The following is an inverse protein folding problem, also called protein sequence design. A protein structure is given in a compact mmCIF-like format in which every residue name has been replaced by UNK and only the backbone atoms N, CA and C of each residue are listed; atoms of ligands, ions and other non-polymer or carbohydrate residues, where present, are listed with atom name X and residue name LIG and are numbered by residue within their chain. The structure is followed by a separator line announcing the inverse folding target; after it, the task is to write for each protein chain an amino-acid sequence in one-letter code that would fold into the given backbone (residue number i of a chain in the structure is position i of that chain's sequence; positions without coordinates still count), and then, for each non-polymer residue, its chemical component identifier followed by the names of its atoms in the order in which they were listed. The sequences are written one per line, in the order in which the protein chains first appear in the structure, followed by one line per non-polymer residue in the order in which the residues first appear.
data_IF_250279476358
#
_entry.id   IF_250279476358
#
_cell.length_a   1.000
_cell.length_b   1.000
_cell.length_c   1.000
_cell.angle_alpha   90.00
_cell.angle_beta   90.00
_cell.angle_gamma   90.00
#
_symmetry.space_group_name_H-M   'P 1'
#
loop_
_entity.id
_entity.type
_entity.pdbx_description
1 polymer ?
#
# COMPACT_ATOMS: atom_id res chain seq x y z
N UNK A 1 15.95 18.17 25.23
CA UNK A 1 14.62 17.17 24.06
C UNK A 1 15.65 16.01 23.73
N UNK A 2 14.67 15.04 25.07
CA UNK A 2 14.87 13.74 23.88
C UNK A 2 14.72 13.41 22.39
N UNK A 3 15.41 13.06 21.29
CA UNK A 3 14.95 13.19 20.32
C UNK A 3 14.25 12.22 19.95
N UNK A 4 13.30 12.70 19.18
CA UNK A 4 12.24 11.69 19.52
C UNK A 4 12.41 9.78 18.23
N UNK A 5 13.54 10.12 17.56
CA UNK A 5 13.99 9.27 16.64
C UNK A 5 15.20 7.75 17.78
N UNK A 6 15.40 8.32 18.59
CA UNK A 6 16.19 7.13 19.14
C UNK A 6 15.25 6.57 20.51
N UNK A 7 13.82 7.38 20.66
CA UNK A 7 12.93 7.18 21.71
C UNK A 7 12.24 5.86 20.58
N UNK A 8 11.72 5.95 19.88
CA UNK A 8 11.35 5.12 18.34
C UNK A 8 12.27 3.80 18.30
N UNK A 9 13.81 4.45 18.47
CA UNK A 9 14.55 2.91 17.95
C UNK A 9 14.33 2.54 19.44
N UNK A 10 14.24 3.00 20.19
CA UNK A 10 14.82 2.17 21.62
C UNK A 10 13.16 1.29 21.95
N UNK A 11 11.92 1.63 21.70
CA UNK A 11 11.06 0.96 21.67
C UNK A 11 10.64 -0.10 20.96
N UNK A 12 11.55 0.16 19.65
CA UNK A 12 11.39 -0.51 18.30
C UNK A 12 11.96 -2.09 18.79
N UNK A 13 13.37 -1.66 19.62
CA UNK A 13 14.21 -2.86 20.00
C UNK A 13 13.48 -3.36 21.17
N UNK A 14 12.87 -2.76 22.30
CA UNK A 14 11.98 -3.48 23.58
C UNK A 14 10.96 -4.67 22.96
N UNK A 15 10.31 -3.74 22.08
CA UNK A 15 9.33 -4.34 21.38
C UNK A 15 9.03 -5.76 20.48
N UNK A 16 10.75 -5.52 19.76
CA UNK A 16 11.39 -6.52 18.63
C UNK A 16 12.02 -7.80 19.75
N UNK A 17 12.29 -7.51 21.17
CA UNK A 17 12.56 -8.82 21.85
C UNK A 17 11.22 -9.52 22.87
N UNK A 18 10.47 -9.02 22.86
CA UNK A 18 8.84 -9.49 23.05
C UNK A 18 8.85 -10.92 22.24
N UNK A 19 8.78 -12.01 22.57
CA UNK A 19 8.51 -13.50 22.63
C UNK A 19 7.23 -13.71 22.41
N UNK A 20 6.02 -13.00 22.74
CA UNK A 20 4.89 -12.87 22.78
C UNK A 20 3.89 -12.70 21.79
N UNK A 21 2.62 -13.06 21.71
CA UNK A 21 1.64 -12.73 20.60
C UNK A 21 1.33 -11.79 20.35
N UNK A 22 0.55 -11.10 21.71
CA UNK A 22 0.27 -10.17 21.48
C UNK A 22 1.32 -8.76 22.07
N UNK A 23 1.54 -7.94 21.66
CA UNK A 23 2.51 -6.99 21.03
C UNK A 23 2.25 -5.55 22.57
N UNK A 24 3.05 -5.67 23.17
CA UNK A 24 3.11 -4.84 24.26
C UNK A 24 3.79 -3.35 24.33
N UNK A 25 2.89 -1.91 23.41
CA UNK A 25 4.22 -1.02 23.29
C UNK A 25 4.37 -0.11 24.35
N UNK A 26 3.60 -0.75 25.72
CA UNK A 26 3.87 0.63 27.19
C UNK A 26 5.46 0.43 27.77
N UNK A 27 6.08 -0.97 26.86
CA UNK A 27 7.62 -1.70 27.61
C UNK A 27 8.21 0.22 27.76
N UNK A 28 8.13 0.45 27.13
CA UNK A 28 9.08 2.03 27.11
C UNK A 28 8.36 3.35 28.16
N UNK A 29 8.71 3.95 28.97
CA UNK A 29 8.19 5.75 28.99
C UNK A 29 7.38 6.08 27.81
N UNK A 30 7.89 6.18 26.12
CA UNK A 30 7.59 6.77 25.54
C UNK A 30 6.25 5.97 24.54
N UNK A 31 6.33 4.59 24.97
CA UNK A 31 5.38 3.78 24.66
C UNK A 31 4.42 4.06 25.17
N UNK A 32 4.28 3.88 26.90
CA UNK A 32 2.89 4.46 27.42
C UNK A 32 2.18 5.45 27.06
N UNK A 33 3.59 6.99 26.44
CA UNK A 33 2.93 7.71 26.30
C UNK A 33 1.92 7.87 25.28
N UNK A 34 2.76 6.96 24.12
CA UNK A 34 2.02 7.02 22.74
C UNK A 34 0.54 6.07 23.10
N UNK A 35 0.49 5.40 23.91
CA UNK A 35 -0.73 4.25 24.13
C UNK A 35 -1.81 5.08 24.67
N UNK A 36 -1.57 6.51 25.34
CA UNK A 36 -2.24 6.77 26.51
C UNK A 36 -2.92 8.08 25.57
N UNK A 37 -1.81 8.20 25.04
CA UNK A 37 -2.19 10.13 24.40
C UNK A 37 -3.09 10.33 23.49
N UNK A 38 -4.22 10.70 23.52
CA UNK A 38 -5.03 11.44 22.33
C UNK A 38 -4.69 13.25 21.60
N UNK A 39 -3.50 13.27 21.71
CA UNK A 39 -2.92 14.47 20.94
C UNK A 39 -2.44 13.87 19.99
N UNK A 40 -3.14 14.40 18.59
CA UNK A 40 -3.09 14.10 17.31
C UNK A 40 -1.42 15.00 16.81
N UNK A 41 -1.01 15.93 17.18
CA UNK A 41 0.30 16.14 16.97
C UNK A 41 1.29 15.52 17.67
N UNK A 42 1.13 14.71 18.55
CA UNK A 42 2.86 14.01 18.99
C UNK A 42 1.76 12.92 18.13
N UNK A 43 0.96 11.97 17.85
CA UNK A 43 0.29 11.12 17.15
C UNK A 43 1.08 11.41 15.98
N UNK A 44 1.27 12.57 15.67
CA UNK A 44 1.69 13.05 14.00
C UNK A 44 3.20 12.52 13.86
N UNK A 45 4.00 13.46 15.05
CA UNK A 45 5.16 13.21 14.77
C UNK A 45 5.71 12.00 15.33
N UNK A 46 5.42 11.11 16.16
CA UNK A 46 5.61 9.64 16.21
C UNK A 46 5.50 9.02 15.10
N UNK A 47 4.40 9.15 14.26
CA UNK A 47 3.99 8.17 13.15
C UNK A 47 5.28 8.57 11.49
N UNK A 48 5.61 10.22 11.95
CA UNK A 48 6.39 11.02 11.15
C UNK A 48 7.80 9.76 11.09
N UNK A 49 8.61 9.92 12.29
CA UNK A 49 9.65 9.86 13.13
C UNK A 49 9.73 7.97 12.25
N UNK A 50 8.42 7.39 12.96
CA UNK A 50 8.59 5.93 12.43
C UNK A 50 8.69 5.23 10.79
N UNK A 51 7.58 6.25 10.20
CA UNK A 51 8.00 6.47 9.01
C UNK A 51 9.51 6.47 8.25
N UNK A 52 10.24 7.50 8.70
CA UNK A 52 11.45 7.44 8.56
C UNK A 52 12.41 6.28 9.33
N UNK A 53 12.44 5.67 10.31
CA UNK A 53 13.41 4.71 10.59
C UNK A 53 12.71 3.47 9.74
N UNK A 54 11.48 3.07 9.59
CA UNK A 54 11.29 1.71 8.47
C UNK A 54 11.56 2.71 7.06
N UNK A 55 11.86 3.43 6.16
CA UNK A 55 12.18 3.48 5.25
C UNK A 55 13.76 3.88 5.31
N UNK A 56 14.60 3.83 6.41
CA UNK A 56 16.18 4.13 6.68
C UNK A 56 16.57 2.80 6.72
N UNK A 57 15.66 1.90 7.21
CA UNK A 57 15.66 -0.43 7.96
C UNK A 57 15.61 -0.85 6.41
N UNK A 58 14.74 -0.40 5.80
CA UNK A 58 14.34 -0.97 4.35
C UNK A 58 15.48 -0.78 3.97
N UNK A 59 15.75 0.55 3.57
CA UNK A 59 17.33 0.98 2.60
C UNK A 59 18.55 0.03 2.56
N UNK A 60 18.88 0.24 4.27
CA UNK A 60 19.80 -0.55 4.52
C UNK A 60 19.48 -2.41 4.52
N UNK A 61 18.26 -2.76 4.61
CA UNK A 61 18.57 -4.38 4.27
C UNK A 61 18.64 -4.60 2.52
N UNK A 62 17.74 -3.39 1.82
CA UNK A 62 17.87 -3.60 0.80
C UNK A 62 19.42 -3.39 0.12
N UNK A 63 20.47 -2.57 0.86
CA UNK A 63 21.36 -2.37 0.32
C UNK A 63 22.49 -3.92 0.57
N UNK A 64 22.09 -4.41 1.68
CA UNK A 64 22.83 -5.34 2.32
C UNK A 64 22.20 -6.78 1.34
N UNK A 65 20.82 -6.98 1.08
CA UNK A 65 20.49 -7.95 0.01
C UNK A 65 21.28 -8.00 -1.30
N UNK A 66 21.53 -6.13 -2.20
CA UNK A 66 21.92 -6.43 -3.21
C UNK A 66 23.63 -7.02 -2.78
N UNK A 67 24.08 -6.13 -1.82
CA UNK A 67 25.80 -7.18 -1.56
C UNK A 67 25.31 -8.86 -1.75
N UNK A 68 24.88 -9.20 -0.96
CA UNK A 68 24.66 -10.77 -0.71
C UNK A 68 24.12 -11.49 -1.97
N UNK A 69 23.39 -10.77 -2.69
CA UNK A 69 22.99 -11.59 -4.26
C UNK A 69 24.29 -11.16 -5.17
N UNK A 70 24.88 -10.20 -4.43
CA UNK A 70 26.13 -10.10 -5.92
C UNK A 70 27.09 -11.14 -5.19
N UNK A 71 27.10 -11.35 -4.91
CA UNK A 71 27.95 -12.51 -4.13
C UNK A 71 28.03 -13.92 -4.15
N UNK A 72 26.80 -14.51 -4.06
CA UNK A 72 26.13 -15.45 -3.99
C UNK A 72 25.74 -15.68 -5.79
N UNK A 73 25.70 -14.53 -6.74
CA UNK A 73 25.71 -14.45 -8.30
C UNK A 73 27.01 -14.89 -8.72
N UNK A 74 28.62 -14.35 -8.35
CA UNK A 74 29.62 -14.84 -7.99
C UNK A 74 30.18 -16.51 -7.80
N UNK A 75 29.84 -16.32 -6.82
CA UNK A 75 30.41 -17.04 -5.72
C UNK A 75 29.18 -18.96 -5.74
N UNK A 76 28.32 -18.76 -6.00
CA UNK A 76 27.11 -19.52 -5.86
C UNK A 76 26.31 -19.36 -4.50
N UNK A 77 25.45 -20.32 -4.68
CA UNK A 77 24.25 -20.86 -2.88
C UNK A 77 24.97 -20.98 -2.22
N UNK A 78 24.17 -20.21 -0.83
CA UNK A 78 25.18 -21.04 0.24
C UNK A 78 23.91 -20.89 1.51
N UNK A 79 24.23 -21.34 2.11
CA UNK A 79 23.16 -21.93 3.27
C UNK A 79 23.48 -20.77 5.06
N UNK A 80 22.65 -20.32 5.53
CA UNK A 80 22.96 -19.56 6.52
C UNK A 80 21.92 -19.90 7.72
N UNK A 81 22.56 -20.26 8.90
CA UNK A 81 21.77 -20.95 9.78
C UNK A 81 20.37 -21.65 9.25
N UNK A 82 18.63 -21.73 8.80
CA UNK A 82 18.00 -22.35 8.85
C UNK A 82 17.39 -22.22 7.65
N UNK A 83 17.77 -21.17 6.72
CA UNK A 83 18.08 -20.42 5.68
C UNK A 83 18.73 -20.68 4.69
N UNK A 84 18.56 -20.82 3.11
CA UNK A 84 19.16 -21.37 1.67
C UNK A 84 19.21 -19.91 1.19
N UNK A 85 20.44 -19.46 0.32
CA UNK A 85 20.07 -17.93 -0.05
C UNK A 85 20.26 -18.76 -1.55
N UNK A 86 20.03 -18.21 -2.79
CA UNK A 86 20.41 -18.70 -3.94
C UNK A 86 19.64 -17.53 -4.66
N UNK A 87 20.79 -16.83 -5.72
CA UNK A 87 20.34 -16.15 -6.20
C UNK A 87 19.41 -16.25 -7.59
N UNK A 88 18.46 -15.42 -7.72
CA UNK A 88 17.43 -15.60 -8.65
C UNK A 88 17.08 -13.85 -9.20
N UNK A 89 17.09 -14.01 -10.51
CA UNK A 89 16.70 -12.89 -11.20
C UNK A 89 15.49 -13.11 -12.05
N UNK A 90 14.36 -12.77 -10.96
CA UNK A 90 12.72 -12.73 -11.46
C UNK A 90 12.57 -11.86 -12.59
N UNK A 91 12.30 -12.71 -13.71
CA UNK A 91 11.37 -11.92 -14.53
C UNK A 91 9.51 -11.28 -14.11
N UNK A 92 8.75 -10.56 -14.83
CA UNK A 92 7.62 -10.13 -14.67
C UNK A 92 7.70 -10.21 -16.37
N UNK A 93 6.30 -10.88 -16.85
CA UNK A 93 5.64 -10.76 -18.13
C UNK A 93 4.52 -9.39 -18.35
N UNK A 94 5.50 -8.28 -18.68
CA UNK A 94 4.62 -7.15 -19.28
C UNK A 94 3.80 -7.72 -20.30
N UNK A 95 2.61 -7.35 -20.97
CA UNK A 95 2.07 -7.41 -22.22
C UNK A 95 3.14 -6.00 -23.20
N UNK A 96 3.33 -6.63 -24.29
CA UNK A 96 3.89 -5.30 -24.88
C UNK A 96 3.03 -4.01 -25.50
N UNK A 97 1.60 -4.68 -25.87
CA UNK A 97 0.79 -3.99 -26.00
C UNK A 97 -0.60 -4.16 -26.12
N UNK A 98 -1.07 -3.79 -25.37
CA UNK A 98 -2.32 -3.89 -24.50
C UNK A 98 -3.48 -3.71 -25.12
N UNK A 99 -3.81 -3.09 -25.95
CA UNK A 99 -4.59 -2.63 -27.14
C UNK A 99 -4.50 -3.86 -28.30
N UNK A 100 -3.62 -4.37 -28.44
CA UNK A 100 -3.35 -5.78 -29.52
C UNK A 100 -4.07 -6.51 -28.69
N UNK A 101 -3.76 -6.91 -27.42
CA UNK A 101 -4.34 -7.99 -26.39
C UNK A 101 -5.51 -7.70 -26.30
N UNK A 102 -6.22 -6.91 -26.26
CA UNK A 102 -7.70 -7.00 -26.48
C UNK A 102 -8.81 -7.04 -27.79
N UNK A 103 -7.99 -6.29 -28.64
CA UNK A 103 -8.22 -7.04 -30.14
C UNK A 103 -7.98 -8.24 -30.28
N UNK A 104 -7.10 -9.03 -29.76
CA UNK A 104 -7.39 -10.50 -30.53
C UNK A 104 -7.92 -11.27 -29.40
N UNK A 105 -8.21 -10.90 -28.28
CA UNK A 105 -9.65 -11.44 -27.72
C UNK A 105 -10.57 -11.38 -28.27
N UNK A 106 -11.16 -10.21 -28.57
CA UNK A 106 -12.24 -9.67 -29.19
C UNK A 106 -12.38 -10.62 -30.83
N UNK A 107 -11.59 -10.54 -31.42
CA UNK A 107 -11.54 -11.06 -32.50
C UNK A 107 -11.58 -12.90 -32.64
N UNK A 108 -10.85 -13.48 -31.71
CA UNK A 108 -10.97 -14.52 -31.15
C UNK A 108 -11.97 -15.43 -30.34
N UNK A 109 -12.81 -14.43 -30.04
CA UNK A 109 -13.87 -14.77 -29.00
C UNK A 109 -15.43 -15.11 -30.38
N UNK A 110 -16.37 -16.30 -30.12
CA UNK A 110 -17.01 -16.26 -31.40
C UNK A 110 -18.30 -16.41 -30.86
N UNK A 111 -18.32 -16.08 -29.43
CA UNK A 111 -19.82 -15.05 -28.88
C UNK A 111 -19.19 -14.51 -27.70
N UNK A 112 -20.23 -13.80 -26.77
CA UNK A 112 -19.95 -12.66 -25.64
C UNK A 112 -20.02 -13.58 -24.29
N UNK A 113 -20.29 -15.08 -24.47
CA UNK A 113 -19.94 -15.49 -23.31
C UNK A 113 -18.44 -16.04 -23.52
N UNK A 114 -18.30 -17.02 -24.59
CA UNK A 114 -16.71 -16.69 -24.25
C UNK A 114 -16.17 -15.52 -24.02
N UNK A 115 -16.31 -14.43 -25.10
CA UNK A 115 -15.53 -13.08 -24.67
C UNK A 115 -15.68 -13.15 -22.73
N UNK A 116 -16.56 -13.30 -22.17
CA UNK A 116 -16.88 -12.84 -21.28
C UNK A 116 -15.77 -13.85 -19.89
N UNK A 117 -16.10 -15.28 -20.50
CA UNK A 117 -15.17 -15.96 -19.79
C UNK A 117 -13.65 -16.00 -19.88
N UNK A 118 -13.29 -15.40 -21.06
CA UNK A 118 -11.68 -15.08 -21.76
C UNK A 118 -11.33 -13.82 -20.58
N UNK A 119 -12.07 -12.69 -20.47
CA UNK A 119 -11.53 -11.69 -19.66
C UNK A 119 -11.69 -11.93 -18.34
N UNK A 120 -12.76 -12.70 -17.57
CA UNK A 120 -12.42 -12.83 -16.75
C UNK A 120 -11.04 -14.03 -16.39
N UNK A 121 -10.81 -14.80 -16.71
CA UNK A 121 -9.82 -15.81 -16.88
C UNK A 121 -8.64 -14.38 -16.64
N UNK A 122 -8.55 -13.64 -17.47
CA UNK A 122 -6.97 -13.00 -17.37
C UNK A 122 -7.33 -11.44 -16.18
N UNK A 123 -8.52 -11.26 -16.04
CA UNK A 123 -8.85 -9.91 -15.06
C UNK A 123 -8.86 -10.78 -13.60
N UNK A 124 -9.18 -11.69 -13.41
CA UNK A 124 -9.34 -12.37 -12.29
C UNK A 124 -10.87 -12.31 -11.37
N UNK A 125 -11.07 -12.74 -10.52
CA UNK A 125 -12.95 -13.05 -9.78
C UNK A 125 -12.64 -11.81 -9.02
N UNK A 126 -11.37 -11.03 -8.65
CA UNK A 126 -11.38 -9.81 -7.43
C UNK A 126 -10.92 -8.15 -8.34
N UNK A 127 -10.97 -8.41 -9.87
CA UNK A 127 -11.46 -7.10 -10.41
C UNK A 127 -12.07 -5.72 -9.99
N UNK A 128 -10.65 -4.58 -9.64
CA UNK A 128 -11.40 -3.16 -8.68
C UNK A 128 -10.92 -2.27 -10.26
N UNK A 129 -11.99 -1.79 -10.25
CA UNK A 129 -12.44 -1.07 -11.64
C UNK A 129 -11.77 0.74 -11.48
N UNK A 130 -11.05 0.95 -12.37
CA UNK A 130 -11.00 2.47 -12.15
C UNK A 130 -12.25 3.65 -12.11
N UNK A 131 -12.52 4.31 -10.74
CA UNK A 131 -13.65 4.46 -10.98
C UNK A 131 -13.82 5.60 -12.10
N UNK A 132 -12.81 6.85 -11.86
CA UNK A 132 -12.96 7.87 -12.86
C UNK A 132 -13.00 7.47 -14.57
N UNK A 133 -12.37 5.91 -15.00
CA UNK A 133 -12.76 5.87 -16.14
C UNK A 133 -14.32 4.93 -16.00
N UNK A 134 -14.35 4.13 -15.11
CA UNK A 134 -15.90 3.52 -15.07
C UNK A 134 -17.13 5.07 -15.85
N UNK A 135 -16.56 6.06 -14.86
CA UNK A 135 -17.59 7.42 -15.18
C UNK A 135 -17.58 8.13 -16.54
N UNK A 136 -15.78 8.25 -16.91
CA UNK A 136 -16.12 8.43 -18.24
C UNK A 136 -16.45 7.82 -19.26
N UNK A 137 -16.49 6.33 -19.23
CA UNK A 137 -17.30 5.60 -19.97
C UNK A 137 -18.78 5.99 -20.06
N UNK A 138 -19.65 6.13 -18.92
CA UNK A 138 -20.72 6.20 -18.16
C UNK A 138 -21.44 7.53 -19.01
N UNK A 139 -20.59 8.76 -18.85
CA UNK A 139 -21.20 9.43 -19.33
C UNK A 139 -20.69 9.81 -20.86
N UNK A 140 -19.97 9.20 -21.50
CA UNK A 140 -19.33 8.99 -22.49
C UNK A 140 -20.86 8.39 -23.41
N UNK A 141 -21.52 7.52 -22.72
CA UNK A 141 -23.05 7.01 -23.30
C UNK A 141 -24.30 7.54 -22.70
N UNK A 142 -23.74 8.72 -22.54
CA UNK A 142 -24.69 9.61 -21.84
C UNK A 142 -25.80 9.26 -20.53
N UNK A 143 -25.34 7.86 -19.70
CA UNK A 143 -25.76 7.41 -18.33
C UNK A 143 -24.99 8.39 -17.23
N UNK A 144 -26.19 8.11 -16.41
CA UNK A 144 -25.80 8.45 -14.94
C UNK A 144 -24.75 7.55 -14.51
N UNK A 145 -23.62 8.57 -14.21
CA UNK A 145 -22.10 7.49 -13.39
C UNK A 145 -22.86 6.99 -12.07
N UNK A 146 -23.57 7.62 -10.88
CA UNK A 146 -23.99 7.22 -9.71
C UNK A 146 -24.67 5.92 -10.03
N UNK A 147 -25.22 5.84 -10.79
CA UNK A 147 -26.17 4.67 -11.21
C UNK A 147 -24.93 3.35 -12.09
N UNK A 148 -24.86 3.36 -12.25
CA UNK A 148 -23.67 2.84 -13.20
C UNK A 148 -22.72 2.01 -11.85
N UNK A 149 -22.83 2.77 -11.25
CA UNK A 149 -21.36 1.93 -9.60
C UNK A 149 -22.27 1.25 -9.03
N UNK A 150 -23.56 1.81 -8.76
CA UNK A 150 -24.46 1.16 -7.74
C UNK A 150 -25.18 -0.04 -8.39
N UNK A 151 -25.07 -0.10 -9.67
CA UNK A 151 -25.57 -1.00 -10.46
C UNK A 151 -24.49 -2.30 -10.53
N UNK A 152 -23.14 -1.98 -10.53
CA UNK A 152 -22.03 -2.93 -10.91
C UNK A 152 -20.72 -2.93 -9.39
N UNK A 153 -20.96 -2.35 -8.86
CA UNK A 153 -19.99 -1.86 -7.80
C UNK A 153 -20.40 -2.42 -6.37
N UNK A 154 -20.06 -2.45 -5.45
CA UNK A 154 -21.08 -2.99 -3.86
C UNK A 154 -19.70 -2.27 -3.05
N UNK A 155 -20.14 -1.51 -1.65
CA UNK A 155 -18.50 -1.20 -0.91
C UNK A 155 -18.63 -1.99 0.19
N UNK A 156 -17.46 -2.47 -0.01
CA UNK A 156 -17.14 -3.42 1.57
C UNK A 156 -16.02 -2.23 2.17
N UNK A 157 -16.35 -2.06 3.89
CA UNK A 157 -15.79 -1.66 4.39
C UNK A 157 -14.74 -2.75 5.36
N UNK A 158 -13.54 -2.21 5.20
CA UNK A 158 -12.37 -2.90 6.05
C UNK A 158 -12.95 -2.83 7.58
N UNK A 159 -12.22 -4.24 7.91
CA UNK A 159 -13.13 -4.01 9.46
C UNK A 159 -12.39 -3.40 10.94
N UNK A 160 -10.81 -3.00 10.02
CA UNK A 160 -9.70 -1.82 10.62
C UNK A 160 -10.19 -0.51 10.46
N UNK A 161 -10.04 0.57 10.72
CA UNK A 161 -10.19 1.92 10.26
C UNK A 161 -8.37 2.30 9.75
N UNK A 162 -8.41 3.10 8.98
CA UNK A 162 -7.09 3.53 8.09
C UNK A 162 -6.98 4.64 8.20
N UNK A 163 -5.61 5.16 8.20
CA UNK A 163 -5.66 6.56 8.44
C UNK A 163 -4.93 7.10 6.88
N UNK A 164 -5.85 7.85 6.44
CA UNK A 164 -5.61 8.06 5.06
C UNK A 164 -5.19 9.67 5.24
N UNK A 165 -3.99 10.14 4.61
CA UNK A 165 -3.38 11.42 3.80
C UNK A 165 -3.65 12.25 3.47
N UNK A 166 -4.04 13.40 3.21
CA UNK A 166 -4.43 13.99 1.94
C UNK A 166 -3.62 14.96 1.62
N UNK A 167 -2.87 15.06 0.59
CA UNK A 167 -1.71 15.67 0.24
C UNK A 167 -2.46 16.93 -0.36
N UNK A 168 -2.77 18.06 0.90
CA UNK A 168 -3.42 19.84 -0.08
C UNK A 168 -2.41 20.26 -0.93
N UNK A 169 -1.59 19.91 -1.11
CA UNK A 169 -0.32 20.70 -2.49
C UNK A 169 -1.02 19.91 -3.95
N UNK A 170 -1.59 18.83 -3.73
CA UNK A 170 -1.99 17.84 -4.86
C UNK A 170 -3.21 18.56 -5.50
N UNK A 171 -3.05 18.78 -6.87
CA UNK A 171 -4.10 19.55 -7.65
C UNK A 171 -5.32 19.17 -7.50
N UNK A 172 -5.48 17.84 -7.53
CA UNK A 172 -6.63 16.44 -6.86
C UNK A 172 -7.16 16.57 -5.93
N UNK A 173 -6.70 17.02 -4.90
CA UNK A 173 -6.97 17.60 -3.08
C UNK A 173 -8.41 18.15 -3.03
N UNK A 174 -9.57 17.38 -2.36
CA UNK A 174 -10.60 18.19 -2.57
C UNK A 174 -11.02 19.52 -2.09
N UNK A 175 -11.26 20.50 -2.30
CA UNK A 175 -11.25 22.18 -1.65
C UNK A 175 -11.20 22.29 -0.47
N UNK A 176 -12.55 20.88 0.28
CA UNK A 176 -12.40 21.20 2.04
C UNK A 176 -11.71 20.77 2.74
N UNK A 177 -10.42 20.28 2.24
CA UNK A 177 -9.19 19.62 2.95
C UNK A 177 -7.73 21.03 2.44
N UNK A 178 -8.14 21.60 1.33
CA UNK A 178 -7.54 22.86 1.03
C UNK A 178 -7.45 24.29 1.98
N UNK A 179 -8.77 24.31 2.60
CA UNK A 179 -9.22 25.47 3.31
C UNK A 179 -9.20 24.77 4.84
N UNK A 180 -8.54 23.80 5.14
CA UNK A 180 -8.83 23.47 6.62
C UNK A 180 -7.19 23.95 6.78
N UNK A 181 -7.28 25.21 8.33
CA UNK A 181 -6.21 25.34 8.79
C UNK A 181 -5.46 24.14 9.84
N UNK A 182 -4.38 24.59 10.01
CA UNK A 182 -3.77 23.95 11.23
C UNK A 182 -4.37 23.88 12.31
N UNK A 183 -4.91 22.70 13.31
CA UNK A 183 -5.42 22.42 13.84
C UNK A 183 -7.04 22.45 13.66
N UNK A 184 -7.66 22.77 12.54
CA UNK A 184 -8.57 23.36 12.43
C UNK A 184 -9.46 21.99 12.11
N UNK A 185 -10.68 21.84 12.64
CA UNK A 185 -11.56 20.05 12.60
C UNK A 185 -12.69 20.08 11.65
N UNK A 186 -13.13 19.24 10.31
CA UNK A 186 -14.11 19.47 9.52
C UNK A 186 -15.69 19.73 10.07
N UNK A 187 -16.28 20.67 10.05
CA UNK A 187 -17.36 20.31 10.95
C UNK A 187 -18.05 18.99 9.94
N UNK A 188 -19.13 18.10 10.83
CA UNK A 188 -19.45 17.09 10.60
C UNK A 188 -20.91 17.67 9.68
#
# INVERSE_FOLDING_TARGET
MTNNLDQILELTKEVSAQDTAELDLTVTKYGEELSNTDDLEFLWVARGTTNLVKNTSRDIKTFSDHKMAKNIEDSGAIRLGDEVFVFNKSYTWKVQDLKNLINWIIEKSTDNEELSQALLAIMGQNFVPKLKGLDAVASGRNQNPDMIRDTFLHKEWKDKPELKSININNTSAPMWAKDLKHKERRKK
#
